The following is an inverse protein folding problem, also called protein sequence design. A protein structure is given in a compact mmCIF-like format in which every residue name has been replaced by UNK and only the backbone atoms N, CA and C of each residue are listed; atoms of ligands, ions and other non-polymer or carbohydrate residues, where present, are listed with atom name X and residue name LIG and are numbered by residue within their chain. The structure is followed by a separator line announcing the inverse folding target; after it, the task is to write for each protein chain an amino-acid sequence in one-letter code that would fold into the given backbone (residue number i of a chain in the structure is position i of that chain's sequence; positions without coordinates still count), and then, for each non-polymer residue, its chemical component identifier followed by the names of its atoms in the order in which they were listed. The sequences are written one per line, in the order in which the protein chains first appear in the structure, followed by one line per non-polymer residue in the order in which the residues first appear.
data_IF_721929057785
#
_entry.id   IF_721929057785
#
_cell.length_a   1.000
_cell.length_b   1.000
_cell.length_c   1.000
_cell.angle_alpha   90.00
_cell.angle_beta   90.00
_cell.angle_gamma   90.00
#
_symmetry.space_group_name_H-M   'P 1'
#
loop_
_entity.id
_entity.type
_entity.pdbx_description
1 polymer ?
#
# COMPACT_ATOMS: atom_id res chain seq x y z
N UNK A 1 9.61 44.62 -54.92
CA UNK A 1 11.07 44.46 -54.77
C UNK A 1 11.36 44.15 -53.85
N UNK A 2 12.17 43.18 -54.11
CA UNK A 2 13.18 42.31 -52.30
C UNK A 2 12.89 42.93 -51.10
N UNK A 3 12.78 42.00 -50.45
CA UNK A 3 13.58 42.70 -48.98
C UNK A 3 13.47 41.87 -47.75
N UNK A 4 14.00 40.74 -47.60
CA UNK A 4 13.65 39.84 -46.62
C UNK A 4 14.80 40.19 -45.28
N UNK A 5 14.77 40.14 -43.92
CA UNK A 5 16.04 39.97 -42.68
C UNK A 5 15.69 40.71 -42.24
N UNK A 6 15.37 40.47 -41.25
CA UNK A 6 15.81 41.49 -39.21
C UNK A 6 16.04 39.84 -38.32
N UNK A 7 16.86 39.59 -38.37
CA UNK A 7 17.60 38.66 -36.97
C UNK A 7 18.48 39.21 -36.90
N UNK A 8 18.04 39.68 -34.69
CA UNK A 8 19.12 40.36 -34.26
C UNK A 8 18.90 40.05 -32.93
N UNK A 9 19.59 39.38 -32.19
CA UNK A 9 18.99 39.44 -30.58
C UNK A 9 20.54 40.28 -30.13
N UNK A 10 19.88 41.14 -29.21
CA UNK A 10 20.43 42.08 -28.67
C UNK A 10 19.61 42.44 -26.88
N UNK A 11 20.12 42.01 -25.72
CA UNK A 11 20.04 42.52 -24.64
C UNK A 11 20.31 44.19 -24.10
N UNK A 12 19.69 44.90 -24.02
CA UNK A 12 19.84 46.35 -23.29
C UNK A 12 19.63 45.74 -22.03
N UNK A 13 20.44 45.89 -20.94
CA UNK A 13 20.36 46.98 -19.79
C UNK A 13 19.89 47.71 -19.57
N UNK A 14 18.98 48.01 -19.06
CA UNK A 14 18.60 49.55 -18.22
C UNK A 14 19.32 49.64 -16.61
N UNK A 15 20.03 50.76 -17.03
CA UNK A 15 20.68 51.23 -15.83
C UNK A 15 19.48 52.56 -15.42
N UNK A 16 19.53 52.15 -13.76
CA UNK A 16 18.68 53.35 -12.70
C UNK A 16 19.42 54.47 -12.97
N UNK A 17 18.38 55.48 -12.46
CA UNK A 17 18.89 56.73 -11.89
C UNK A 17 18.01 56.87 -10.76
N UNK A 18 18.66 56.94 -9.29
CA UNK A 18 18.00 56.93 -8.22
C UNK A 18 17.03 58.49 -8.27
N UNK A 19 16.35 58.46 -6.72
CA UNK A 19 16.43 59.62 -5.99
C UNK A 19 16.07 59.08 -4.28
N UNK A 20 16.70 59.87 -3.51
CA UNK A 20 16.41 60.12 -2.18
C UNK A 20 16.64 58.61 -1.26
N UNK A 21 16.99 58.67 -0.16
CA UNK A 21 17.48 57.63 1.06
C UNK A 21 16.46 57.61 1.56
N UNK A 22 15.96 56.71 2.59
CA UNK A 22 15.45 55.99 3.40
C UNK A 22 15.88 55.38 4.08
N UNK A 23 15.80 55.66 5.29
CA UNK A 23 16.49 54.53 6.33
C UNK A 23 16.13 53.05 6.56
N UNK A 24 17.45 51.94 6.64
CA UNK A 24 17.15 50.66 6.73
C UNK A 24 16.30 50.44 8.31
N UNK A 25 15.65 49.29 7.87
CA UNK A 25 15.22 48.51 8.91
C UNK A 25 15.84 48.06 9.71
N UNK A 26 15.59 47.23 10.89
CA UNK A 26 16.66 46.66 11.27
C UNK A 26 16.68 45.49 11.12
N UNK A 27 17.82 44.71 11.64
CA UNK A 27 18.10 43.15 11.10
C UNK A 27 16.69 42.22 11.84
N UNK A 28 16.53 41.16 10.79
CA UNK A 28 16.01 40.06 11.43
C UNK A 28 15.92 39.73 12.71
N UNK A 29 15.36 39.28 13.75
CA UNK A 29 15.47 38.50 14.72
C UNK A 29 16.80 37.04 14.58
N UNK A 30 17.88 36.03 15.30
CA UNK A 30 18.23 35.04 14.83
C UNK A 30 17.00 34.34 14.92
N UNK A 31 17.39 32.73 14.41
CA UNK A 31 16.88 32.01 13.75
C UNK A 31 16.33 31.22 15.31
N UNK A 32 15.52 30.36 15.88
CA UNK A 32 14.84 30.02 16.88
C UNK A 32 16.49 29.09 16.91
N UNK A 33 16.48 28.41 18.45
CA UNK A 33 17.48 27.33 18.29
C UNK A 33 16.72 25.65 17.89
N UNK A 34 18.26 25.03 17.17
CA UNK A 34 17.12 23.74 16.56
C UNK A 34 16.77 23.29 17.42
N UNK A 35 15.52 22.37 17.35
CA UNK A 35 14.90 21.60 18.62
C UNK A 35 15.56 20.18 19.29
N UNK A 36 15.64 20.11 20.33
CA UNK A 36 16.23 19.09 20.89
C UNK A 36 15.97 17.90 20.51
N UNK A 37 17.54 17.07 20.04
CA UNK A 37 17.03 15.72 19.81
C UNK A 37 16.20 15.27 19.92
N UNK A 38 15.51 14.15 19.71
CA UNK A 38 14.13 13.49 19.68
C UNK A 38 14.80 12.48 21.10
N UNK A 39 14.18 11.93 21.62
CA UNK A 39 14.98 10.96 23.15
C UNK A 39 15.71 9.80 22.41
N UNK A 40 16.47 9.36 23.08
CA UNK A 40 17.05 7.91 22.88
C UNK A 40 15.85 6.73 22.59
N UNK A 41 15.86 6.11 21.79
CA UNK A 41 14.81 4.84 21.45
C UNK A 41 14.35 4.22 23.24
N UNK A 42 13.08 3.95 23.36
CA UNK A 42 13.12 3.03 24.48
C UNK A 42 14.00 1.51 24.10
N UNK A 43 14.26 0.99 25.54
CA UNK A 43 15.57 -0.20 25.64
C UNK A 43 13.99 -0.83 25.17
N UNK A 44 14.64 -2.25 24.86
CA UNK A 44 13.50 -2.65 23.76
C UNK A 44 12.61 -3.50 25.44
N UNK A 45 11.64 -3.47 24.89
CA UNK A 45 10.56 -3.69 25.58
C UNK A 45 11.09 -5.41 26.23
N UNK A 46 10.90 -5.80 27.57
CA UNK A 46 10.73 -7.39 27.76
C UNK A 46 9.85 -8.22 26.97
N UNK A 47 11.07 -9.49 26.70
CA UNK A 47 10.33 -10.57 26.05
C UNK A 47 8.77 -10.56 26.30
N UNK A 48 7.39 -11.20 25.37
CA UNK A 48 6.66 -11.40 25.88
C UNK A 48 6.48 -12.65 27.29
N UNK A 49 6.56 -12.57 27.96
CA UNK A 49 5.86 -13.26 29.46
C UNK A 49 4.47 -14.03 29.02
N UNK A 50 4.66 -15.70 28.70
CA UNK A 50 3.16 -16.19 28.69
C UNK A 50 2.46 -16.25 30.50
N UNK A 51 3.22 -15.76 31.16
CA UNK A 51 2.87 -15.66 32.51
C UNK A 51 2.94 -16.96 33.16
N UNK A 52 4.01 -18.11 32.69
CA UNK A 52 3.57 -19.47 33.41
C UNK A 52 2.59 -20.31 32.74
N UNK A 53 1.57 -19.80 31.79
CA UNK A 53 0.68 -20.05 31.08
C UNK A 53 0.75 -20.20 29.62
N UNK A 54 1.56 -21.45 29.59
CA UNK A 54 1.44 -21.36 27.89
C UNK A 54 0.47 -22.03 27.44
N UNK A 55 0.41 -21.50 25.97
CA UNK A 55 -0.85 -21.77 25.55
C UNK A 55 -0.42 -22.40 23.87
N UNK A 56 -1.40 -22.71 22.70
CA UNK A 56 -0.79 -22.43 21.59
C UNK A 56 -0.12 -21.25 20.98
N UNK A 57 -0.80 -20.34 21.37
CA UNK A 57 -0.59 -18.76 21.01
C UNK A 57 0.96 -19.15 21.45
N UNK A 58 0.72 -18.56 22.86
CA UNK A 58 2.18 -18.58 23.50
C UNK A 58 3.47 -19.65 23.44
N UNK A 59 3.01 -20.43 22.86
CA UNK A 59 4.20 -21.67 22.22
C UNK A 59 4.49 -21.41 20.75
N UNK A 60 3.37 -21.08 19.63
CA UNK A 60 3.77 -20.81 18.23
C UNK A 60 4.54 -19.22 18.41
N UNK A 61 4.10 -18.00 19.31
CA UNK A 61 4.63 -16.62 19.65
C UNK A 61 6.35 -17.19 19.68
N UNK A 62 6.12 -17.87 20.61
CA UNK A 62 7.81 -17.81 21.53
C UNK A 62 8.61 -18.62 20.28
N UNK A 63 8.37 -19.46 19.42
CA UNK A 63 9.39 -20.24 18.43
C UNK A 63 9.45 -19.36 17.15
N UNK A 64 8.60 -18.16 17.16
CA UNK A 64 8.94 -17.35 15.89
C UNK A 64 10.00 -16.27 16.20
N UNK A 65 9.64 -16.12 17.76
CA UNK A 65 10.81 -14.99 18.39
C UNK A 65 12.20 -16.29 18.44
N UNK A 66 12.12 -16.99 18.99
CA UNK A 66 13.38 -17.79 18.72
C UNK A 66 14.42 -17.93 17.31
N UNK A 67 13.39 -18.07 16.83
CA UNK A 67 14.07 -18.08 14.97
C UNK A 67 14.56 -16.37 14.82
N UNK A 68 13.91 -15.23 14.90
CA UNK A 68 13.62 -14.32 14.68
C UNK A 68 15.19 -13.61 15.33
N UNK A 69 14.98 -14.33 16.63
CA UNK A 69 16.20 -14.14 17.59
C UNK A 69 17.81 -14.25 16.81
N UNK A 70 17.83 -15.19 16.34
CA UNK A 70 18.32 -16.44 15.58
C UNK A 70 19.11 -15.50 14.53
N UNK A 71 18.46 -14.96 13.59
CA UNK A 71 18.59 -13.88 12.66
C UNK A 71 19.06 -12.75 12.56
N UNK A 72 18.64 -12.38 13.81
CA UNK A 72 19.33 -10.71 14.61
C UNK A 72 20.47 -10.59 15.14
N UNK A 73 21.03 -11.92 15.59
CA UNK A 73 22.08 -12.26 16.27
C UNK A 73 23.07 -12.93 15.41
N UNK A 74 22.84 -13.67 14.34
CA UNK A 74 23.31 -13.74 13.31
C UNK A 74 23.63 -12.55 12.39
N UNK A 75 23.13 -11.63 12.37
CA UNK A 75 23.81 -10.02 12.06
C UNK A 75 24.45 -9.52 12.49
N UNK A 76 24.09 -9.37 13.66
CA UNK A 76 25.15 -8.55 15.05
C UNK A 76 26.80 -9.41 14.69
N UNK A 77 26.86 -10.63 14.76
CA UNK A 77 28.16 -11.38 14.53
C UNK A 77 28.77 -11.13 13.63
N UNK A 78 27.96 -11.10 12.42
CA UNK A 78 28.54 -10.98 11.03
C UNK A 78 29.12 -9.69 10.73
N UNK A 79 28.25 -8.57 10.84
CA UNK A 79 28.15 -7.16 10.37
C UNK A 79 28.68 -6.40 11.44
N UNK A 80 29.90 -5.71 11.33
CA UNK A 80 29.99 -4.69 12.06
C UNK A 80 29.90 -3.24 11.22
N UNK A 81 28.76 -3.37 10.74
CA UNK A 81 28.17 -2.01 10.04
C UNK A 81 27.09 -2.05 10.27
N UNK A 82 26.10 -0.80 10.93
CA UNK A 82 24.43 -1.00 11.10
C UNK A 82 24.00 -0.46 9.77
N UNK A 83 24.28 -0.80 8.63
CA UNK A 83 24.20 -0.72 7.17
C UNK A 83 22.86 -2.17 6.57
N UNK A 84 21.85 -2.19 7.19
CA UNK A 84 21.19 -2.95 6.28
C UNK A 84 21.28 -2.41 4.85
N UNK A 85 20.81 -3.74 4.31
CA UNK A 85 21.32 -3.74 2.26
C UNK A 85 19.75 -4.44 2.35
N UNK A 86 19.50 -4.02 0.93
CA UNK A 86 18.06 -4.44 0.41
C UNK A 86 18.80 -5.25 -0.43
N UNK A 87 18.33 -6.16 -1.00
CA UNK A 87 19.42 -7.40 -2.01
C UNK A 87 18.93 -7.24 -3.41
N UNK A 88 18.48 -5.43 -3.92
CA UNK A 88 18.01 -5.04 -5.35
C UNK A 88 18.03 -6.53 -6.43
N UNK A 89 19.65 -6.25 -7.27
CA UNK A 89 19.56 -7.14 -8.15
C UNK A 89 19.33 -8.65 -7.86
N UNK A 90 18.98 -9.48 -6.93
CA UNK A 90 18.56 -10.52 -6.66
C UNK A 90 16.99 -10.70 -6.68
N UNK A 91 16.23 -9.24 -6.39
CA UNK A 91 14.99 -9.69 -6.40
C UNK A 91 14.21 -9.37 -7.79
N UNK A 92 15.05 -8.29 -8.58
CA UNK A 92 15.30 -7.79 -10.08
C UNK A 92 14.96 -9.10 -10.84
N UNK A 93 16.06 -9.76 -10.68
CA UNK A 93 16.25 -11.05 -11.44
C UNK A 93 15.19 -12.21 -10.96
N UNK A 94 14.57 -11.90 -10.00
CA UNK A 94 13.81 -12.72 -9.21
C UNK A 94 12.64 -12.53 -10.12
N UNK A 95 12.15 -11.05 -10.40
CA UNK A 95 10.61 -10.29 -10.78
C UNK A 95 10.64 -10.14 -11.98
N UNK A 96 12.35 -10.26 -13.05
CA UNK A 96 11.84 -10.39 -14.56
C UNK A 96 11.95 -11.41 -15.08
N UNK A 97 12.38 -12.78 -14.15
CA UNK A 97 12.03 -14.34 -14.45
C UNK A 97 10.61 -14.22 -14.57
N UNK A 98 9.73 -14.05 -13.24
CA UNK A 98 8.37 -14.37 -13.04
C UNK A 98 7.31 -13.90 -14.09
N UNK A 99 7.36 -12.72 -14.48
CA UNK A 99 6.91 -11.97 -15.09
C UNK A 99 6.84 -12.38 -16.52
N UNK A 100 8.08 -12.99 -16.80
CA UNK A 100 7.86 -13.83 -18.04
C UNK A 100 7.36 -15.80 -18.15
N UNK A 101 7.61 -16.32 -17.03
CA UNK A 101 7.82 -17.61 -16.98
C UNK A 101 7.45 -18.29 -15.45
N UNK A 102 6.20 -19.01 -15.22
CA UNK A 102 6.34 -19.61 -13.40
C UNK A 102 6.62 -20.86 -13.80
N UNK A 103 6.87 -21.56 -12.50
CA UNK A 103 6.84 -23.31 -12.61
C UNK A 103 5.41 -23.79 -12.35
N UNK A 104 4.98 -24.81 -12.07
CA UNK A 104 4.09 -25.48 -12.06
C UNK A 104 3.38 -25.72 -10.51
N UNK A 105 4.16 -24.84 -10.03
CA UNK A 105 4.14 -24.99 -8.26
C UNK A 105 3.10 -23.48 -8.12
N UNK A 106 2.86 -22.21 -9.49
CA UNK A 106 2.12 -21.25 -9.15
C UNK A 106 0.38 -22.04 -10.28
N UNK A 107 0.30 -23.17 -10.24
CA UNK A 107 -0.77 -23.70 -10.81
C UNK A 107 -2.21 -22.96 -9.92
N UNK A 108 -2.04 -23.08 -8.87
CA UNK A 108 -2.93 -22.57 -7.59
C UNK A 108 -2.80 -21.12 -7.84
N UNK A 109 -2.19 -20.78 -8.66
CA UNK A 109 -2.83 -18.89 -9.28
C UNK A 109 -2.93 -18.84 -10.25
N UNK A 110 -3.38 -19.86 -11.25
CA UNK A 110 -4.12 -20.03 -12.34
C UNK A 110 -5.20 -18.65 -12.47
N UNK A 111 -5.87 -18.54 -11.32
CA UNK A 111 -7.06 -17.60 -11.00
C UNK A 111 -6.73 -16.64 -10.94
N UNK A 112 -5.57 -16.15 -10.34
CA UNK A 112 -5.28 -14.79 -10.37
C UNK A 112 -3.55 -14.47 -11.05
N UNK A 113 -3.68 -14.29 -12.03
CA UNK A 113 -2.45 -13.90 -12.82
C UNK A 113 -2.65 -12.70 -13.40
N UNK A 114 -3.99 -11.81 -13.04
CA UNK A 114 -3.64 -10.73 -12.66
C UNK A 114 -2.49 -10.14 -11.46
N UNK A 115 -3.02 -10.54 -11.01
CA UNK A 115 -2.00 -10.22 -9.65
C UNK A 115 -0.62 -10.44 -9.37
N UNK A 116 0.10 -11.81 -10.12
CA UNK A 116 0.99 -12.01 -10.23
C UNK A 116 1.59 -10.58 -11.50
N UNK A 117 0.71 -10.43 -12.62
CA UNK A 117 1.41 -8.79 -12.78
C UNK A 117 1.59 -7.51 -12.34
N UNK A 118 -0.16 -7.64 -11.30
CA UNK A 118 -0.11 -6.39 -10.42
C UNK A 118 1.67 -6.26 -9.60
N UNK A 119 1.61 -7.38 -8.23
CA UNK A 119 2.86 -7.59 -7.84
C UNK A 119 4.18 -7.75 -8.42
N UNK A 120 4.72 -8.57 -9.14
CA UNK A 120 5.69 -7.96 -9.90
C UNK A 120 6.11 -6.59 -10.80
N UNK A 121 5.19 -6.05 -11.25
CA UNK A 121 5.13 -4.73 -12.10
C UNK A 121 5.39 -3.78 -10.69
N UNK A 122 4.49 -4.12 -9.62
CA UNK A 122 4.99 -2.73 -8.67
C UNK A 122 5.76 -2.90 -7.71
N UNK A 123 6.15 -4.33 -7.44
CA UNK A 123 7.75 -4.51 -6.85
C UNK A 123 8.71 -4.13 -7.99
N UNK A 124 8.89 -4.30 -9.31
CA UNK A 124 9.90 -3.54 -10.63
C UNK A 124 9.63 -1.93 -10.31
N UNK A 125 8.50 -1.66 -10.02
CA UNK A 125 8.29 -0.32 -9.45
C UNK A 125 8.70 0.51 -8.40
N UNK A 126 8.85 -0.03 -7.41
CA UNK A 126 8.77 0.18 -6.07
C UNK A 126 10.67 0.00 -5.87
N UNK A 127 11.35 -1.25 -6.72
CA UNK A 127 13.10 -0.94 -7.16
C UNK A 127 13.35 -0.35 -8.03
N UNK A 128 12.36 0.84 -8.34
CA UNK A 128 12.94 1.93 -9.79
C UNK A 128 13.65 0.88 -10.75
N UNK A 129 12.90 -0.14 -11.06
CA UNK A 129 13.72 -1.32 -12.19
C UNK A 129 12.94 -0.94 -13.67
N UNK A 130 13.07 -0.24 -15.04
CA UNK A 130 12.30 0.11 -15.91
C UNK A 130 11.84 -1.53 -16.58
N UNK A 131 10.61 -1.22 -17.07
CA UNK A 131 9.69 -2.16 -17.67
C UNK A 131 10.30 -2.25 -19.46
N UNK A 132 10.76 -2.90 -20.28
CA UNK A 132 10.74 -2.50 -21.63
C UNK A 132 9.62 -2.40 -22.33
N UNK A 133 9.41 -1.78 -23.35
CA UNK A 133 8.25 -1.28 -23.60
C UNK A 133 7.72 -2.72 -24.80
N UNK A 134 8.42 -3.80 -24.85
CA UNK A 134 7.61 -5.10 -25.34
C UNK A 134 7.01 -5.64 -24.49
N UNK A 135 8.06 -5.94 -23.41
CA UNK A 135 7.38 -6.66 -21.85
C UNK A 135 6.22 -5.67 -21.62
N UNK A 136 5.67 -4.38 -21.50
CA UNK A 136 4.59 -3.71 -21.27
C UNK A 136 3.54 -3.79 -22.55
N UNK A 137 4.02 -4.13 -23.65
CA UNK A 137 2.83 -4.35 -24.17
C UNK A 137 2.04 -5.32 -24.75
N UNK A 138 2.91 -6.64 -24.17
CA UNK A 138 2.91 -7.96 -23.69
C UNK A 138 1.79 -8.25 -22.57
N UNK A 139 2.03 -7.66 -21.34
CA UNK A 139 0.94 -7.45 -20.40
C UNK A 139 -0.11 -6.64 -20.89
N UNK A 140 -0.27 -5.50 -21.71
CA UNK A 140 -1.41 -4.57 -22.07
C UNK A 140 -2.12 -5.83 -22.73
N UNK A 141 -1.41 -6.70 -23.81
CA UNK A 141 -2.27 -7.77 -24.71
C UNK A 141 -2.56 -9.24 -23.83
N UNK A 142 -1.83 -9.64 -22.91
CA UNK A 142 -2.52 -10.31 -21.76
C UNK A 142 -3.65 -10.27 -20.77
N UNK A 143 -3.69 -8.93 -20.19
CA UNK A 143 -4.81 -8.04 -19.88
C UNK A 143 -5.83 -8.36 -20.24
N UNK A 144 -5.70 -7.53 -21.56
CA UNK A 144 -6.82 -7.42 -22.37
C UNK A 144 -7.81 -8.75 -23.08
N UNK A 145 -6.88 -10.31 -23.15
CA UNK A 145 -7.45 -11.69 -22.78
C UNK A 145 -8.03 -11.59 -21.39
N UNK A 146 -7.85 -11.45 -20.49
CA UNK A 146 -8.02 -11.45 -19.20
C UNK A 146 -9.59 -10.40 -19.05
N UNK A 147 -9.79 -9.38 -19.61
CA UNK A 147 -10.94 -8.87 -19.92
C UNK A 147 -12.15 -9.79 -20.46
N UNK A 148 -13.13 -9.55 -19.55
CA UNK A 148 -14.83 -10.05 -19.53
C UNK A 148 -15.38 -9.31 -20.74
N UNK A 149 -16.20 -10.28 -21.85
CA UNK A 149 -16.79 -8.87 -22.61
C UNK A 149 -17.93 -8.67 -21.60
N UNK A 150 -18.60 -9.32 -20.55
CA UNK A 150 -19.29 -8.51 -19.59
C UNK A 150 -18.87 -7.43 -18.66
N UNK A 151 -17.64 -6.84 -18.72
CA UNK A 151 -16.91 -6.12 -18.05
C UNK A 151 -15.89 -6.74 -16.79
N UNK A 152 -14.96 -6.23 -16.63
CA UNK A 152 -13.83 -6.67 -15.64
C UNK A 152 -12.70 -7.02 -15.91
N UNK A 153 -12.07 -7.69 -14.96
CA UNK A 153 -11.03 -8.77 -15.48
C UNK A 153 -11.41 -9.85 -15.27
N UNK A 154 -10.84 -11.21 -15.09
CA UNK A 154 -10.90 -12.28 -14.84
C UNK A 154 -9.92 -12.64 -14.29
N UNK A 155 -9.43 -14.45 -13.75
CA UNK A 155 -8.16 -14.95 -12.73
C UNK A 155 -7.07 -14.92 -14.37
N UNK A 156 -7.66 -14.98 -15.28
CA UNK A 156 -6.71 -15.89 -16.61
C UNK A 156 -7.57 -15.52 -17.73
N UNK A 157 -7.16 -15.56 -19.49
CA UNK A 157 -7.79 -15.51 -20.22
C UNK A 157 -9.11 -16.68 -20.08
N UNK A 158 -10.62 -16.04 -20.92
CA UNK A 158 -12.22 -17.04 -20.75
C UNK A 158 -12.09 -17.10 -19.26
N UNK A 159 -12.04 -16.60 -17.97
CA UNK A 159 -12.48 -17.13 -16.88
C UNK A 159 -13.28 -15.60 -16.42
N UNK A 160 -14.59 -16.08 -15.58
CA UNK A 160 -15.44 -15.20 -14.83
C UNK A 160 -15.06 -13.67 -14.68
N UNK A 161 -15.28 -12.56 -15.11
CA UNK A 161 -14.40 -11.18 -14.25
C UNK A 161 -14.82 -11.58 -12.63
N UNK A 162 -13.89 -10.98 -11.71
CA UNK A 162 -13.62 -11.11 -10.14
C UNK A 162 -13.33 -9.85 -9.84
N UNK A 163 -13.76 -8.69 -8.90
CA UNK A 163 -13.14 -7.56 -8.29
C UNK A 163 -11.84 -7.36 -8.17
N UNK A 164 -11.39 -8.63 -8.03
CA UNK A 164 -9.67 -8.91 -7.14
C UNK A 164 -8.83 -9.42 -8.15
N UNK A 165 -9.15 -9.76 -9.03
CA UNK A 165 -7.73 -9.74 -10.53
C UNK A 165 -8.30 -8.28 -11.67
N UNK A 166 -9.56 -7.79 -11.28
CA UNK A 166 -10.33 -6.39 -11.79
C UNK A 166 -9.35 -5.66 -11.22
N UNK A 167 -9.30 -5.33 -9.94
CA UNK A 167 -8.32 -4.13 -8.72
C UNK A 167 -6.58 -4.63 -9.35
N UNK A 168 -6.14 -5.84 -9.89
CA UNK A 168 -4.76 -6.05 -9.85
C UNK A 168 -4.54 -5.57 -11.26
N UNK A 169 -5.59 -5.96 -12.48
CA UNK A 169 -5.35 -5.50 -13.71
C UNK A 169 -5.60 -4.09 -13.95
N UNK A 170 -5.95 -3.15 -13.59
CA UNK A 170 -6.21 -2.01 -13.57
C UNK A 170 -4.75 -1.29 -13.17
N UNK A 171 -4.65 -1.42 -11.72
CA UNK A 171 -3.30 -1.41 -11.35
C UNK A 171 -2.19 -1.33 -11.99
N UNK A 172 -1.50 -2.57 -12.36
CA UNK A 172 -0.97 -3.05 -13.24
C UNK A 172 -1.00 -2.32 -14.87
N UNK A 173 -2.10 -1.89 -15.35
CA UNK A 173 -2.00 -0.80 -16.37
C UNK A 173 -1.78 0.38 -16.08
N UNK A 174 -1.92 1.02 -14.74
CA UNK A 174 -1.85 1.97 -14.67
C UNK A 174 -0.16 2.25 -13.98
N UNK A 175 0.79 1.62 -13.41
CA UNK A 175 2.31 1.11 -13.55
C UNK A 175 2.28 1.64 -14.92
N UNK A 176 1.81 0.90 -16.07
CA UNK A 176 2.27 0.85 -17.24
C UNK A 176 2.48 1.98 -17.53
N UNK A 177 1.06 2.72 -17.52
CA UNK A 177 1.14 4.86 -18.14
C UNK A 177 1.09 4.79 -19.08
N UNK A 178 0.80 3.68 -20.15
CA UNK A 178 1.17 4.05 -21.53
C UNK A 178 -0.66 4.50 -21.83
N UNK A 179 -0.80 5.06 -23.24
CA UNK A 179 -1.81 4.94 -23.60
C UNK A 179 -2.89 3.42 -24.45
N UNK A 180 -1.47 2.83 -24.92
CA UNK A 180 -2.02 0.98 -24.66
C UNK A 180 -2.68 1.17 -23.48
N UNK A 181 -1.88 0.92 -22.37
CA UNK A 181 -2.52 0.68 -21.01
C UNK A 181 -3.75 0.55 -20.50
N UNK A 182 -4.12 2.10 -20.81
CA UNK A 182 -5.20 3.07 -21.14
C UNK A 182 -6.72 2.26 -21.64
N UNK A 183 -5.71 2.30 -23.26
CA UNK A 183 -6.81 1.87 -23.83
C UNK A 183 -7.39 0.28 -23.94
N UNK A 184 -7.01 -0.38 -22.75
CA UNK A 184 -7.41 -1.77 -22.13
C UNK A 184 -8.44 -2.00 -21.70
N UNK A 185 -9.01 -0.98 -21.29
CA UNK A 185 -9.90 -0.95 -20.01
C UNK A 185 -11.24 -0.75 -20.89
N UNK A 186 -12.01 -1.26 -20.55
CA UNK A 186 -13.71 -1.32 -21.37
C UNK A 186 -14.12 0.03 -20.22
N UNK A 187 -14.07 0.83 -19.93
CA UNK A 187 -14.87 1.73 -18.81
C UNK A 187 -16.16 1.49 -18.51
N UNK A 188 -17.10 1.63 -19.88
CA UNK A 188 -18.42 1.69 -19.87
C UNK A 188 -18.91 0.07 -19.33
N UNK A 189 -18.38 -1.07 -19.71
CA UNK A 189 -18.41 -2.31 -19.32
C UNK A 189 -18.04 -2.46 -18.10
N UNK A 190 -16.99 -2.14 -17.56
CA UNK A 190 -16.48 -1.88 -15.88
C UNK A 190 -17.83 -1.22 -15.21
N UNK A 191 -18.23 -0.16 -15.40
CA UNK A 191 -19.46 0.40 -14.53
C UNK A 191 -20.75 -0.55 -14.53
N UNK A 192 -20.99 -0.82 -15.33
CA UNK A 192 -22.05 -2.05 -15.90
C UNK A 192 -21.81 -3.14 -14.87
N UNK A 193 -20.45 -3.80 -14.88
CA UNK A 193 -20.29 -4.96 -14.10
C UNK A 193 -20.20 -4.84 -12.50
N UNK A 194 -19.49 -3.06 -12.05
CA UNK A 194 -19.65 -2.87 -10.76
C UNK A 194 -21.23 -3.01 -10.12
N UNK A 195 -21.47 -2.49 -11.16
CA UNK A 195 -23.41 -1.49 -10.70
C UNK A 195 -24.56 -3.22 -10.74
N UNK A 196 -23.49 -4.56 -11.45
CA UNK A 196 -24.11 -5.78 -11.84
C UNK A 196 -23.75 -6.47 -10.10
N UNK A 197 -22.81 -5.98 -9.46
CA UNK A 197 -22.27 -6.55 -8.16
C UNK A 197 -22.72 -6.05 -6.79
N UNK A 198 -23.31 -4.57 -7.10
CA UNK A 198 -24.10 -3.64 -6.03
C UNK A 198 -25.13 -4.29 -5.33
N UNK A 199 -24.90 -4.12 -4.00
CA UNK A 199 -26.07 -5.01 -3.02
C UNK A 199 -26.92 -4.34 -2.31
N UNK A 200 -28.11 -4.23 -1.95
CA UNK A 200 -28.81 -3.06 -1.34
C UNK A 200 -28.58 -2.65 0.27
N UNK A 201 -27.12 -3.61 0.59
CA UNK A 201 -26.93 -2.97 1.70
C UNK A 201 -25.69 -2.33 2.11
N UNK A 202 -25.58 -1.78 0.93
CA UNK A 202 -24.07 -1.02 0.88
C UNK A 202 -23.18 -1.90 0.13
N UNK A 203 -23.33 -2.83 0.44
CA UNK A 203 -22.19 -3.88 -0.09
C UNK A 203 -21.76 -4.18 -1.58
N UNK A 204 -20.83 -4.90 -1.82
CA UNK A 204 -20.73 -5.02 -2.89
C UNK A 204 -20.20 -7.18 -3.03
N UNK A 205 -20.65 -7.38 -4.33
CA UNK A 205 -20.12 -9.29 -4.22
C UNK A 205 -18.44 -8.90 -4.96
N UNK A 206 -17.87 -10.06 -4.87
CA UNK A 206 -16.49 -10.37 -5.43
C UNK A 206 -16.25 -10.68 -6.57
N UNK A 207 -17.90 -11.31 -7.39
CA UNK A 207 -18.21 -11.62 -8.85
C UNK A 207 -19.61 -11.91 -8.54
N UNK A 208 -20.43 -12.28 -9.66
CA UNK A 208 -21.49 -12.63 -10.22
C UNK A 208 -21.76 -13.60 -9.20
N UNK A 209 -22.76 -14.16 -8.16
CA UNK A 209 -23.16 -15.21 -7.61
C UNK A 209 -21.48 -16.06 -6.29
N UNK A 210 -20.67 -14.83 -5.88
CA UNK A 210 -19.76 -15.02 -5.06
C UNK A 210 -20.11 -14.10 -4.03
N UNK A 211 -19.00 -14.36 -2.71
CA UNK A 211 -19.10 -13.96 -1.55
C UNK A 211 -19.08 -12.36 -1.48
N UNK A 212 -19.46 -11.69 0.09
CA UNK A 212 -19.19 -10.42 -0.15
C UNK A 212 -18.59 -10.23 1.28
N UNK A 213 -17.43 -9.27 0.98
CA UNK A 213 -16.53 -8.51 2.34
C UNK A 213 -16.31 -7.16 1.90
N UNK A 214 -15.49 -6.48 2.94
CA UNK A 214 -14.83 -5.04 2.21
C UNK A 214 -13.74 -4.95 1.19
N UNK A 215 -13.48 -6.51 1.23
CA UNK A 215 -12.21 -6.14 -0.18
C UNK A 215 -12.88 -5.88 -1.55
N UNK A 216 -14.51 -6.08 -1.27
CA UNK A 216 -15.22 -5.64 -3.15
C UNK A 216 -15.40 -4.25 -3.21
N UNK A 217 -15.97 -3.85 -1.61
CA UNK A 217 -15.99 -2.03 -1.64
C UNK A 217 -14.80 -1.57 -2.17
N UNK A 218 -13.40 -1.78 -1.40
CA UNK A 218 -12.49 -1.85 -2.38
C UNK A 218 -11.76 -1.54 -3.73
N UNK A 219 -11.94 -2.99 -3.80
CA UNK A 219 -11.53 -3.44 -5.27
C UNK A 219 -12.21 -2.53 -6.27
N UNK A 220 -14.04 -2.03 -6.04
CA UNK A 220 -14.77 -1.51 -6.89
C UNK A 220 -14.00 0.32 -6.69
N UNK A 221 -14.19 0.50 -5.34
CA UNK A 221 -13.99 2.41 -5.23
C UNK A 221 -12.54 2.24 -5.75
N UNK A 222 -11.52 1.28 -5.79
CA UNK A 222 -10.18 1.43 -6.38
C UNK A 222 -10.18 1.42 -7.64
N UNK A 223 -10.82 0.87 -8.54
CA UNK A 223 -10.79 0.80 -10.15
C UNK A 223 -11.82 2.03 -10.57
N UNK A 224 -13.22 2.48 -9.99
CA UNK A 224 -13.81 3.30 -10.19
C UNK A 224 -13.40 4.63 -10.12
N UNK A 225 -12.61 5.06 -9.02
CA UNK A 225 -11.90 6.34 -8.64
C UNK A 225 -10.92 6.73 -9.65
N UNK A 226 -9.93 5.50 -9.71
CA UNK A 226 -8.75 5.52 -11.21
C UNK A 226 -9.36 5.96 -12.51
N UNK A 227 -10.75 5.24 -12.93
CA UNK A 227 -10.97 5.36 -14.14
C UNK A 227 -12.30 6.16 -14.28
N UNK A 228 -12.16 7.36 -13.67
CA UNK A 228 -12.85 7.97 -13.63
C UNK A 228 -14.95 7.68 -13.83
N UNK A 229 -14.94 6.79 -13.00
CA UNK A 229 -16.80 5.90 -13.37
C UNK A 229 -17.26 6.56 -12.41
N UNK A 230 -16.59 6.58 -11.84
CA UNK A 230 -17.60 6.56 -9.96
C UNK A 230 -18.82 7.49 -10.25
N UNK A 231 -20.68 6.79 -9.79
CA UNK A 231 -21.42 7.50 -9.98
C UNK A 231 -22.18 7.86 -8.19
N UNK A 232 -23.00 9.09 -8.03
CA UNK A 232 -23.25 8.88 -7.12
C UNK A 232 -24.39 7.68 -6.29
N UNK A 233 -25.01 7.03 -7.47
CA UNK A 233 -25.95 5.99 -7.67
C UNK A 233 -24.59 4.36 -6.91
N UNK A 234 -23.49 4.52 -7.64
CA UNK A 234 -22.80 3.08 -7.72
C UNK A 234 -22.08 2.91 -5.68
N UNK A 235 -21.92 3.88 -5.24
CA UNK A 235 -21.75 3.68 -3.88
C UNK A 235 -22.61 4.44 -2.60
N UNK A 236 -23.93 4.61 -3.25
CA UNK A 236 -24.79 4.76 -2.32
C UNK A 236 -24.84 3.61 -1.26
N UNK A 237 -24.90 4.14 0.38
CA UNK A 237 -24.88 2.96 1.19
C UNK A 237 -23.35 2.26 2.03
N UNK A 238 -22.45 2.85 0.62
CA UNK A 238 -21.44 1.46 1.37
C UNK A 238 -20.67 2.02 2.17
N UNK A 239 -20.78 3.53 2.47
CA UNK A 239 -19.57 4.33 3.19
C UNK A 239 -20.27 3.46 4.25
N UNK A 240 -21.23 3.76 4.92
CA UNK A 240 -22.27 3.32 6.01
C UNK A 240 -22.02 1.11 6.34
N UNK A 241 -22.07 0.73 5.32
CA UNK A 241 -21.63 -0.51 5.10
C UNK A 241 -20.58 -0.58 6.35
N UNK A 242 -19.43 -0.07 5.60
CA UNK A 242 -18.40 -0.17 5.89
C UNK A 242 -18.14 0.03 7.18
N UNK A 243 -18.40 1.00 7.83
CA UNK A 243 -18.40 1.81 9.21
C UNK A 243 -19.59 0.57 9.99
N UNK A 244 -20.11 -0.12 9.58
CA UNK A 244 -21.09 -1.25 10.66
C UNK A 244 -19.82 -2.36 10.89
N UNK A 245 -18.33 -2.30 9.90
CA UNK A 245 -17.13 -3.59 9.57
C UNK A 245 -16.34 -3.15 11.09
N UNK A 246 -16.39 -1.99 10.98
CA UNK A 246 -15.85 -1.55 12.52
C UNK A 246 -16.04 -1.91 13.56
N UNK A 247 -15.39 -2.52 14.46
CA UNK A 247 -15.90 -3.90 15.73
C UNK A 247 -15.36 -3.00 17.19
N UNK A 248 -15.33 -4.19 17.79
CA UNK A 248 -14.93 -3.42 19.49
C UNK A 248 -13.34 -3.38 19.72
N UNK A 249 -12.60 -3.82 18.77
CA UNK A 249 -11.23 -4.27 19.35
C UNK A 249 -10.81 -2.58 18.27
N UNK A 250 -11.72 -2.01 17.78
CA UNK A 250 -10.80 -0.62 16.94
C UNK A 250 -10.65 -0.67 15.31
N UNK A 251 -10.30 -2.08 14.87
CA UNK A 251 -9.96 -2.31 13.89
C UNK A 251 -11.95 -2.78 12.88
N UNK A 252 -11.36 -3.49 11.71
CA UNK A 252 -12.59 -3.88 11.06
C UNK A 252 -12.16 -5.09 10.63
N UNK A 253 -13.30 -6.03 10.61
CA UNK A 253 -13.87 -7.44 10.07
C UNK A 253 -13.99 -6.92 8.38
N UNK A 254 -14.08 -8.17 7.85
CA UNK A 254 -14.56 -8.44 6.56
C UNK A 254 -15.67 -8.30 6.50
N UNK A 255 -17.14 -8.25 6.81
CA UNK A 255 -18.09 -8.29 7.02
C UNK A 255 -18.71 -7.94 8.35
N UNK A 256 -19.46 -7.30 8.95
CA UNK A 256 -19.89 -6.88 10.02
C UNK A 256 -20.27 -7.72 11.24
N UNK A 257 -19.67 -7.31 12.36
CA UNK A 257 -19.02 -9.08 13.23
C UNK A 257 -18.25 -9.58 13.59
N UNK A 258 -17.46 -9.34 12.60
CA UNK A 258 -16.17 -10.03 12.20
C UNK A 258 -15.19 -9.56 13.11
N UNK A 259 -14.35 -10.37 13.18
CA UNK A 259 -12.59 -10.12 13.66
C UNK A 259 -11.87 -8.48 13.26
N UNK A 260 -11.29 -8.06 13.76
CA UNK A 260 -10.52 -7.06 13.16
C UNK A 260 -9.24 -7.55 12.38
N UNK A 261 -9.19 -7.43 10.78
CA UNK A 261 -7.78 -7.76 10.75
C UNK A 261 -7.50 -6.93 9.55
N UNK A 262 -5.77 -6.54 9.31
CA UNK A 262 -4.88 -5.76 8.51
C UNK A 262 -5.51 -5.53 7.15
N UNK A 263 -5.78 -6.61 6.50
CA UNK A 263 -6.29 -6.62 5.26
C UNK A 263 -7.26 -5.71 4.78
N UNK A 264 -8.60 -6.78 5.60
CA UNK A 264 -9.91 -5.83 5.54
C UNK A 264 -9.95 -4.30 6.35
N UNK A 265 -9.27 -4.07 7.27
CA UNK A 265 -9.11 -2.83 7.83
C UNK A 265 -8.25 -2.22 7.01
N UNK A 266 -7.31 -2.11 6.07
CA UNK A 266 -6.79 -1.50 4.89
C UNK A 266 -7.83 -1.49 3.72
N UNK A 267 -8.41 -2.12 3.31
CA UNK A 267 -9.99 -2.41 2.34
C UNK A 267 -10.50 -1.43 2.78
N UNK A 268 -10.66 -1.06 4.53
CA UNK A 268 -12.45 -0.28 4.49
C UNK A 268 -11.86 0.90 4.58
N UNK A 269 -10.46 1.06 5.27
CA UNK A 269 -10.01 2.89 5.23
C UNK A 269 -9.64 3.54 4.24
N UNK A 270 -9.38 2.63 3.13
CA UNK A 270 -8.53 2.97 2.17
C UNK A 270 -10.10 3.44 1.20
N UNK A 271 -11.10 2.75 1.59
CA UNK A 271 -12.12 2.43 0.46
C UNK A 271 -12.93 3.72 1.00
N UNK A 272 -12.77 4.07 2.17
CA UNK A 272 -13.75 4.88 2.98
C UNK A 272 -12.96 6.45 2.51
N UNK A 273 -11.52 6.35 2.46
CA UNK A 273 -10.58 7.71 1.80
C UNK A 273 -10.58 8.06 0.80
N UNK A 274 -11.37 6.82 -0.31
CA UNK A 274 -11.18 7.02 -1.92
C UNK A 274 -12.85 8.22 -2.05
N UNK A 275 -14.03 7.51 -0.40
CA UNK A 275 -15.08 7.94 -0.67
C UNK A 275 -15.66 9.46 0.13
N UNK A 276 -14.00 9.85 0.15
CA UNK A 276 -14.31 10.92 1.48
C UNK A 276 -15.28 10.59 2.74
N UNK A 277 -15.54 9.51 3.24
CA UNK A 277 -16.32 9.47 4.13
C UNK A 277 -15.67 8.98 5.39
N UNK A 278 -14.43 8.99 5.72
CA UNK A 278 -12.95 8.41 6.59
C UNK A 278 -14.03 8.97 8.29
N UNK A 279 -14.72 9.70 8.17
CA UNK A 279 -15.59 10.77 9.37
C UNK A 279 -16.70 9.26 10.22
N UNK A 280 -16.81 8.28 9.03
CA UNK A 280 -17.81 7.35 10.09
C UNK A 280 -17.25 6.60 11.07
N UNK A 281 -16.34 6.39 10.66
CA UNK A 281 -15.51 5.52 11.53
C UNK A 281 -14.98 6.31 12.92
N UNK A 282 -14.37 5.46 13.95
CA UNK A 282 -13.58 5.79 15.51
C UNK A 282 -12.65 5.57 14.77
N UNK A 283 -12.00 6.94 14.68
CA UNK A 283 -10.59 7.36 14.31
C UNK A 283 -9.41 7.06 15.51
N UNK A 284 -10.02 7.32 16.59
CA UNK A 284 -9.32 7.00 17.84
C UNK A 284 -8.93 5.34 17.79
N UNK A 285 -10.00 4.74 18.49
CA UNK A 285 -10.11 2.96 18.64
C UNK A 285 -9.12 2.67 17.60
N UNK A 286 -9.65 2.86 15.95
CA UNK A 286 -8.85 2.07 14.65
C UNK A 286 -7.68 3.22 15.06
N UNK A 287 -6.88 3.86 15.37
CA UNK A 287 -5.40 4.22 15.29
C UNK A 287 -4.73 3.62 16.71
N UNK A 288 -5.37 3.20 17.80
CA UNK A 288 -4.91 2.65 19.16
C UNK A 288 -4.66 0.98 18.14
N UNK A 289 -6.09 0.75 17.94
CA UNK A 289 -5.76 -0.69 17.46
C UNK A 289 -4.26 -1.45 16.56
N UNK A 290 -4.40 -0.64 15.31
CA UNK A 290 -3.52 -0.36 14.18
C UNK A 290 -2.48 -0.29 14.77
N UNK A 291 -1.85 0.28 15.67
CA UNK A 291 -0.44 0.65 16.63
C UNK A 291 -0.10 -0.64 17.65
N UNK A 292 -1.32 -0.84 18.37
CA UNK A 292 -1.23 -2.00 18.72
C UNK A 292 -0.90 -3.45 17.61
N UNK A 293 -0.73 -3.95 16.37
CA UNK A 293 -0.09 -4.49 15.75
C UNK A 293 0.96 -4.91 15.03
N UNK A 294 1.83 -3.73 15.88
CA UNK A 294 3.09 -3.88 15.74
C UNK A 294 4.12 -4.42 16.64
N UNK A 295 4.73 -5.42 16.28
CA UNK A 295 5.40 -6.54 16.97
C UNK A 295 6.12 -5.80 17.88
N UNK A 296 6.67 -6.35 19.20
CA UNK A 296 7.60 -5.32 19.88
C UNK A 296 8.65 -5.80 19.87
N UNK A 297 8.88 -6.81 19.59
CA UNK A 297 10.26 -8.05 19.43
C UNK A 297 10.46 -7.99 18.10
N UNK A 298 9.96 -8.88 17.02
CA UNK A 298 9.80 -8.80 15.55
C UNK A 298 10.62 -7.26 15.10
N UNK A 299 9.75 -6.64 15.50
CA UNK A 299 9.14 -5.11 14.46
C UNK A 299 8.53 -5.15 13.40
N UNK A 300 7.88 -6.31 12.68
CA UNK A 300 6.99 -6.06 11.58
C UNK A 300 5.47 -6.67 12.21
N UNK A 301 4.59 -6.95 11.26
CA UNK A 301 2.95 -6.51 12.24
C UNK A 301 2.52 -7.78 11.81
N UNK A 302 1.75 -8.13 12.75
CA UNK A 302 0.59 -9.29 12.89
C UNK A 302 -0.65 -8.93 12.40
N UNK A 303 -1.44 -9.83 11.23
CA UNK A 303 -2.46 -9.52 10.91
C UNK A 303 -3.75 -9.32 11.99
N UNK A 304 -3.75 -9.74 12.92
CA UNK A 304 -4.65 -9.56 14.12
C UNK A 304 -4.00 -9.91 15.28
N UNK A 305 -4.87 -9.45 16.22
CA UNK A 305 -4.41 -9.47 17.98
C UNK A 305 -4.20 -11.47 18.10
N UNK A 306 -3.32 -11.80 18.98
CA UNK A 306 -2.53 -12.64 18.81
C UNK A 306 -2.25 -13.54 18.18
N UNK A 307 -1.71 -13.35 17.35
CA UNK A 307 -1.48 -13.75 15.90
C UNK A 307 0.13 -13.40 15.78
N UNK A 308 0.86 -14.41 14.88
CA UNK A 308 2.22 -14.16 14.22
C UNK A 308 2.08 -13.12 13.66
N UNK A 309 3.60 -12.32 13.73
CA UNK A 309 4.22 -11.40 12.38
C UNK A 309 4.14 -12.58 11.15
N UNK A 310 3.71 -11.33 9.78
CA UNK A 310 4.35 -11.32 8.94
C UNK A 310 4.37 -10.24 8.05
N UNK A 311 4.95 -10.39 6.98
CA UNK A 311 5.85 -9.31 6.31
C UNK A 311 4.72 -9.23 5.18
N UNK A 312 4.13 -9.77 5.07
CA UNK A 312 3.01 -8.80 3.81
C UNK A 312 1.86 -7.70 4.63
N UNK A 313 2.04 -7.77 5.87
CA UNK A 313 1.42 -6.70 6.81
C UNK A 313 2.04 -5.63 7.31
N UNK A 314 3.23 -5.45 6.91
CA UNK A 314 4.14 -4.36 6.62
C UNK A 314 3.52 -3.19 5.48
N UNK A 315 2.47 -3.86 4.66
CA UNK A 315 1.68 -2.90 3.97
C UNK A 315 0.04 -2.60 4.19
N UNK A 316 -0.51 -3.85 4.57
CA UNK A 316 -1.75 -3.51 5.18
C UNK A 316 -1.92 -3.04 6.60
N UNK A 317 -1.15 -3.24 7.65
CA UNK A 317 -0.89 -2.49 8.66
C UNK A 317 -0.49 -1.43 8.78
N UNK A 318 0.80 -1.07 8.17
CA UNK A 318 1.42 0.21 8.39
C UNK A 318 0.99 1.33 7.32
N UNK A 319 0.22 0.86 6.51
CA UNK A 319 -0.02 1.42 4.96
C UNK A 319 -1.70 2.31 5.50
N UNK A 320 -2.15 1.89 6.65
CA UNK A 320 -3.23 2.87 7.42
C UNK A 320 -2.55 4.04 8.30
N UNK A 321 -1.25 4.27 8.50
CA UNK A 321 -0.92 5.06 9.18
C UNK A 321 -0.62 6.11 7.89
N UNK A 322 -0.32 6.45 7.24
CA UNK A 322 -0.52 7.30 5.64
C UNK A 322 -1.89 8.01 5.97
N UNK A 323 -2.71 6.91 5.84
CA UNK A 323 -4.55 7.12 5.85
C UNK A 323 -5.19 7.89 7.02
N UNK A 324 -4.53 7.39 7.76
CA UNK A 324 -4.96 8.10 9.33
C UNK A 324 -4.45 9.22 9.73
N UNK A 325 -3.09 9.17 9.27
CA UNK A 325 -2.10 10.85 9.05
C UNK A 325 -2.71 11.47 8.26
N UNK A 326 -3.23 11.51 6.84
CA UNK A 326 -4.44 12.36 6.31
C UNK A 326 -5.51 12.71 6.90
N UNK A 327 -6.65 11.94 7.03
CA UNK A 327 -7.97 12.07 8.06
C UNK A 327 -7.71 12.49 9.21
N UNK A 328 -6.73 12.65 10.10
CA UNK A 328 -6.65 13.25 11.18
C UNK A 328 -5.94 14.60 11.24
N UNK A 329 -5.07 15.27 9.75
CA UNK A 329 -5.04 16.29 9.49
C UNK A 329 -5.87 16.84 8.91
N UNK A 330 -6.82 16.19 8.00
CA UNK A 330 -7.86 16.92 7.51
C UNK A 330 -8.70 17.37 8.66
N UNK A 331 -9.04 17.57 9.73
CA UNK A 331 -9.45 17.54 10.74
C UNK A 331 -8.74 18.56 11.79
N UNK A 332 -7.57 19.18 11.18
CA UNK A 332 -6.72 20.12 11.73
C UNK A 332 -6.09 19.43 13.08
N UNK A 333 -5.76 18.03 13.16
CA UNK A 333 -5.21 17.62 14.50
C UNK A 333 -3.77 18.08 14.68
N UNK A 334 -3.66 19.41 15.72
CA UNK A 334 -2.31 19.91 15.78
C UNK A 334 -0.79 19.16 16.24
N UNK A 335 -1.45 17.31 16.82
CA UNK A 335 -0.29 16.61 17.36
C UNK A 335 -0.14 15.66 16.71
N UNK A 336 -0.15 16.11 15.12
CA UNK A 336 0.47 14.76 14.41
C UNK A 336 1.49 15.15 14.27
N UNK A 337 2.75 14.36 14.03
CA UNK A 337 4.09 14.54 13.27
C UNK A 337 4.04 15.01 12.25
N UNK A 338 5.26 15.62 12.12
CA UNK A 338 5.46 16.56 10.55
C UNK A 338 6.78 16.00 9.94
N UNK A 339 6.88 14.63 10.61
CA UNK A 339 8.20 14.03 10.29
C UNK A 339 7.66 12.53 10.43
N UNK A 340 7.32 11.98 11.15
CA UNK A 340 7.05 10.28 11.15
C UNK A 340 5.38 9.71 11.18
N UNK A 341 5.61 8.61 10.41
CA UNK A 341 4.14 7.98 11.00
C UNK A 341 3.99 7.71 12.24
N UNK A 342 2.87 7.06 12.79
CA UNK A 342 2.38 6.31 14.18
C UNK A 342 3.37 5.51 14.24
N UNK A 343 3.98 4.70 14.06
CA UNK A 343 4.84 3.23 14.26
C UNK A 343 5.88 3.70 14.38
N UNK A 344 6.68 2.67 14.80
CA UNK A 344 8.35 2.21 14.74
C UNK A 344 8.46 2.22 13.36
N UNK A 345 9.07 3.15 12.61
CA UNK A 345 9.52 3.15 11.19
C UNK A 345 10.81 2.18 10.61
N UNK A 346 12.03 2.01 11.65
CA UNK A 346 13.41 1.67 11.90
C UNK A 346 12.83 0.00 12.09
N UNK A 347 12.26 -0.12 13.31
CA UNK A 347 12.08 -1.78 13.49
C UNK A 347 11.18 -2.26 12.59
N UNK A 348 10.51 -1.81 11.66
CA UNK A 348 9.89 -3.06 10.01
C UNK A 348 10.63 -2.70 9.32
N UNK A 349 11.77 -1.57 9.24
CA UNK A 349 13.04 -1.75 8.19
C UNK A 349 13.98 -3.40 8.34
N UNK A 350 14.37 -2.84 9.47
CA UNK A 350 15.05 -3.90 10.02
C UNK A 350 14.29 -5.29 10.10
N UNK A 351 12.82 -5.68 10.28
CA UNK A 351 12.69 -6.59 10.08
C UNK A 351 12.22 -6.99 9.11
N UNK A 352 11.94 -6.48 8.20
CA UNK A 352 11.76 -6.30 6.30
C UNK A 352 13.18 -7.16 5.76
N UNK A 353 14.13 -5.95 5.75
CA UNK A 353 15.58 -6.30 5.53
C UNK A 353 16.67 -7.84 6.08
N UNK A 354 16.52 -7.87 7.31
CA UNK A 354 16.74 -8.95 8.30
C UNK A 354 16.02 -10.37 8.14
N UNK A 355 14.32 -10.18 8.13
CA UNK A 355 14.03 -11.30 8.30
C UNK A 355 13.12 -11.67 7.22
N UNK A 356 12.81 -10.91 5.75
CA UNK A 356 12.08 -10.94 5.12
C UNK A 356 12.72 -11.00 3.79
N UNK A 357 14.05 -10.92 3.52
CA UNK A 357 14.46 -11.68 1.92
C UNK A 357 15.30 -12.64 2.49
N UNK A 358 14.66 -13.35 0.78
CA UNK A 358 15.25 -14.49 0.40
C UNK A 358 16.77 -14.64 -0.36
N UNK A 359 17.28 -15.13 0.24
CA UNK A 359 18.75 -15.29 -0.59
C UNK A 359 18.79 -15.02 -1.82
N UNK A 360 17.87 -15.46 -2.27
CA UNK A 360 17.96 -16.35 -3.85
C UNK A 360 17.17 -15.13 -4.65
N UNK A 361 16.59 -14.25 -4.06
CA UNK A 361 15.99 -13.46 -4.28
C UNK A 361 14.32 -13.49 -4.21
N UNK A 362 13.53 -12.55 -4.04
CA UNK A 362 12.47 -12.48 -3.88
C UNK A 362 12.11 -11.88 -1.99
N UNK A 363 10.96 -11.84 -1.84
CA UNK A 363 10.96 -11.66 -0.45
C UNK A 363 9.95 -12.35 0.50
N UNK A 364 9.64 -12.96 1.41
CA UNK A 364 8.37 -13.73 2.10
C UNK A 364 7.40 -13.32 3.54
N UNK A 365 6.56 -14.18 3.72
CA UNK A 365 6.21 -14.07 5.33
C UNK A 365 7.15 -13.80 6.43
N UNK A 366 8.01 -14.70 6.66
CA UNK A 366 8.75 -14.82 8.15
C UNK A 366 9.99 -16.02 7.58
N UNK A 367 10.86 -15.58 8.41
CA UNK A 367 12.01 -17.12 8.19
C UNK A 367 11.52 -18.05 8.23
N UNK A 368 12.14 -19.61 7.46
CA UNK A 368 11.56 -20.66 7.09
C UNK A 368 10.41 -20.38 6.07
N UNK A 369 10.06 -19.50 5.95
CA UNK A 369 8.69 -19.42 5.17
C UNK A 369 9.43 -19.41 3.47
#
# INVERSE_FOLDING_TARGET
RRGVVKWGKGRTRAWWAWPGARPRPPPPPPPPPPPPPPPPPPPPPPPPRDDGLRTCTSAEQSKVEDIVQEVYDAYKTNHHSSQYVLQREKHFHYLKRGLRQLTEAYECLDASRPWLCYWILHSLELLDEPIPESVASDVCQFLRRCQSPQGGFGGGPGQHPHLAPTYAAVNALCIIGTEEAFGVIDRKKLLEYLHSLKQPDGSFLMHVGGEVDVRSAYCAASVASLTNIMTPALFAGTAEWIARCQNWEGGIGGVPGMEAHGGYTFCGVAALVILKQEHLLNLRSLLHWVTGRQMRFEGGFQGRCNKLVDGCYSFWQAGLLPLLHRALHARGDPALSMAHWMFDQLALQEYILLCCQCPAGGLLDKPGK
#
